data_IF_586529575708
#
_entry.id   IF_586529575708
#
_cell.length_a   1.000
_cell.length_b   1.000
_cell.length_c   1.000
_cell.angle_alpha   90.00
_cell.angle_beta   90.00
_cell.angle_gamma   90.00
#
_symmetry.space_group_name_H-M   'P 1'
#
loop_
_entity.id
_entity.type
_entity.pdbx_description
1 polymer ?
#
# COMPACT_ATOMS: atom_id res chain seq x y z
N UNK A 1 5.13 7.40 -8.91
CA UNK A 1 5.78 6.57 -9.58
C UNK A 1 6.29 5.51 -8.33
N UNK A 2 5.92 4.30 -8.76
CA UNK A 2 6.15 3.16 -7.40
C UNK A 2 7.55 2.34 -8.67
N UNK A 3 8.65 2.04 -7.74
CA UNK A 3 9.80 1.55 -8.50
C UNK A 3 10.10 0.52 -7.58
N UNK A 4 10.90 -0.98 -8.08
CA UNK A 4 11.64 -1.67 -7.41
C UNK A 4 12.88 -1.47 -7.52
N UNK A 5 13.88 -0.97 -6.57
CA UNK A 5 15.13 -1.11 -7.28
C UNK A 5 15.67 -2.11 -6.34
N UNK A 6 16.87 -2.44 -7.28
CA UNK A 6 18.45 -3.19 -6.74
C UNK A 6 18.65 -2.65 -5.53
N UNK A 7 19.23 -3.11 -4.74
CA UNK A 7 20.15 -2.38 -3.81
C UNK A 7 21.47 -3.55 -3.14
N UNK A 8 21.60 -4.68 -3.93
CA UNK A 8 22.57 -5.09 -3.39
C UNK A 8 23.82 -4.48 -3.39
N UNK A 9 24.27 -3.85 -4.75
CA UNK A 9 25.62 -2.78 -4.16
C UNK A 9 24.56 -1.59 -4.04
N UNK A 10 24.78 -1.48 -2.67
CA UNK A 10 24.06 0.22 -1.95
C UNK A 10 24.61 1.45 -2.56
N UNK A 11 25.95 1.24 -2.98
CA UNK A 11 26.30 2.46 -3.60
C UNK A 11 26.10 2.54 -5.31
N UNK A 12 25.73 1.57 -5.93
CA UNK A 12 25.06 1.87 -6.88
C UNK A 12 23.24 0.91 -7.21
N UNK A 13 22.65 1.42 -6.34
CA UNK A 13 21.16 1.22 -6.65
C UNK A 13 20.67 1.22 -8.15
N UNK A 14 19.70 0.64 -8.66
CA UNK A 14 19.44 0.67 -10.38
C UNK A 14 17.52 -0.03 -9.95
N UNK A 15 17.04 0.80 -10.76
CA UNK A 15 15.64 0.59 -11.09
C UNK A 15 15.33 -0.88 -11.89
N UNK A 16 14.33 -1.58 -11.18
CA UNK A 16 14.19 -2.85 -12.02
C UNK A 16 13.08 -2.51 -12.51
N UNK A 17 11.85 -2.00 -12.04
CA UNK A 17 10.21 -1.82 -12.35
C UNK A 17 10.21 -0.88 -12.22
N UNK A 18 9.16 0.08 -13.00
CA UNK A 18 8.16 1.00 -12.77
C UNK A 18 7.12 1.10 -13.06
N UNK A 19 6.35 1.35 -11.61
CA UNK A 19 4.98 1.25 -12.41
C UNK A 19 4.50 2.90 -12.28
N UNK A 20 3.46 2.96 -13.19
CA UNK A 20 2.58 4.90 -13.16
C UNK A 20 1.62 4.54 -11.95
N UNK A 21 1.56 5.11 -10.91
CA UNK A 21 0.30 5.60 -10.40
C UNK A 21 -0.28 7.16 -10.12
N UNK A 22 -1.47 7.30 -9.90
CA UNK A 22 -1.89 8.86 -9.65
C UNK A 22 -1.43 9.69 -9.06
N UNK A 23 -1.47 9.08 -7.59
CA UNK A 23 -0.58 10.39 -6.93
C UNK A 23 -0.37 9.49 -5.39
N UNK A 24 0.75 8.50 -5.26
CA UNK A 24 0.82 7.28 -4.38
C UNK A 24 1.37 8.14 -3.09
N UNK A 25 1.03 8.47 -2.02
CA UNK A 25 1.61 8.90 -0.99
C UNK A 25 2.14 7.43 0.03
N UNK A 26 1.71 7.23 0.59
CA UNK A 26 2.34 5.66 1.48
C UNK A 26 2.55 4.62 0.79
N UNK A 27 3.22 3.67 1.89
CA UNK A 27 3.55 1.87 1.39
C UNK A 27 3.72 1.40 2.82
N UNK A 28 3.15 0.34 2.51
CA UNK A 28 3.52 -0.59 3.59
C UNK A 28 3.35 -1.86 2.72
N UNK A 29 4.55 -2.81 3.54
CA UNK A 29 4.92 -4.16 3.15
C UNK A 29 4.58 -5.27 4.30
N UNK A 30 3.97 -6.76 3.70
CA UNK A 30 3.71 -7.61 4.45
C UNK A 30 4.20 -8.69 4.00
N UNK A 31 4.78 -9.68 4.42
CA UNK A 31 4.73 -10.69 3.41
C UNK A 31 5.21 -10.13 1.33
N UNK A 32 4.45 -10.80 1.07
CA UNK A 32 4.45 -11.25 -0.08
C UNK A 32 3.34 -9.82 -0.69
N UNK A 33 2.75 -9.33 0.04
CA UNK A 33 1.79 -7.95 -0.39
C UNK A 33 2.30 -6.34 0.01
N UNK A 34 2.18 -5.84 -1.05
CA UNK A 34 2.35 -4.52 -0.92
C UNK A 34 1.18 -3.43 -1.09
N UNK A 35 1.07 -2.22 -0.46
CA UNK A 35 0.16 -1.95 0.04
C UNK A 35 0.25 -0.22 -0.22
N UNK A 36 -0.07 0.04 -1.39
CA UNK A 36 0.35 1.81 -1.60
C UNK A 36 -0.89 2.53 -1.81
N UNK A 37 -1.20 3.33 -0.78
CA UNK A 37 -1.97 4.55 -0.51
C UNK A 37 -1.70 5.59 -1.86
N UNK A 38 -2.49 5.26 -2.97
CA UNK A 38 -3.09 5.82 -4.47
C UNK A 38 -3.98 6.88 -3.74
N UNK A 39 -4.34 8.51 -3.65
CA UNK A 39 -4.87 9.27 -2.96
C UNK A 39 -6.25 9.50 -3.88
N UNK A 40 -5.49 9.83 -5.31
CA UNK A 40 -6.72 10.13 -6.36
C UNK A 40 -7.68 8.41 -7.00
N UNK A 41 -7.20 7.75 -5.94
CA UNK A 41 -7.97 6.37 -6.88
C UNK A 41 -7.92 5.71 -5.35
N UNK A 42 -7.17 5.25 -4.36
CA UNK A 42 -7.81 4.52 -3.25
C UNK A 42 -6.28 4.00 -2.69
N UNK A 43 -6.47 2.61 -2.12
CA UNK A 43 -5.63 1.46 -1.54
C UNK A 43 -5.35 0.56 -2.76
N UNK A 44 -4.18 0.71 -3.29
CA UNK A 44 -3.72 -0.32 -4.15
C UNK A 44 -2.71 -1.69 -3.43
N UNK A 45 -3.58 -2.98 -4.25
CA UNK A 45 -2.64 -4.11 -3.06
C UNK A 45 -1.99 -4.68 -4.04
N UNK A 46 -0.41 -4.97 -4.18
CA UNK A 46 0.31 -5.66 -5.48
C UNK A 46 0.85 -6.52 -4.43
N UNK A 47 0.33 -7.53 -5.82
CA UNK A 47 1.54 -9.25 -5.08
C UNK A 47 2.56 -8.71 -5.71
N UNK A 48 3.76 -9.10 -4.46
CA UNK A 48 5.34 -9.09 -4.70
C UNK A 48 6.41 -10.22 -4.94
N UNK A 49 5.52 -11.13 -4.67
CA UNK A 49 5.97 -12.80 -5.42
C UNK A 49 6.91 -13.33 -5.85
N UNK A 50 6.88 -12.43 -7.32
CA UNK A 50 7.71 -12.79 -8.90
C UNK A 50 8.23 -11.80 -9.02
N UNK A 51 8.86 -10.88 -7.56
CA UNK A 51 9.88 -9.68 -7.69
C UNK A 51 11.15 -9.63 -8.67
N UNK A 52 11.36 -8.73 -9.90
CA UNK A 52 10.84 -7.95 -9.49
C UNK A 52 9.26 -7.14 -9.71
N UNK A 53 8.53 -8.44 -10.93
CA UNK A 53 7.12 -7.66 -11.42
C UNK A 53 6.04 -7.68 -9.67
N UNK A 54 5.52 -7.24 -10.07
CA UNK A 54 4.52 -6.51 -8.92
C UNK A 54 3.47 -6.36 -9.87
N UNK A 55 2.22 -7.53 -9.53
CA UNK A 55 0.99 -7.84 -9.76
C UNK A 55 -0.28 -6.67 -9.06
N UNK A 56 -0.79 -6.37 -9.30
CA UNK A 56 -2.24 -5.39 -8.68
C UNK A 56 -3.29 -6.86 -8.72
N UNK A 57 -3.82 -6.86 -7.42
CA UNK A 57 -4.36 -7.98 -7.20
C UNK A 57 -6.24 -6.99 -6.96
N UNK A 58 -5.52 -5.57 -5.63
CA UNK A 58 -6.45 -5.60 -5.36
C UNK A 58 -6.55 -4.01 -5.74
N UNK A 59 -7.86 -3.54 -5.50
CA UNK A 59 -8.07 -1.44 -5.24
C UNK A 59 -9.43 -1.67 -4.69
N UNK A 60 -9.13 -1.12 -3.50
CA UNK A 60 -9.86 0.06 -2.65
C UNK A 60 -10.35 1.24 -2.84
N UNK A 61 -11.56 1.78 -3.52
CA UNK A 61 -11.59 2.60 -4.53
C UNK A 61 -11.85 3.62 -2.91
N UNK A 62 -12.63 3.25 -2.07
CA UNK A 62 -13.28 3.73 -0.92
C UNK A 62 -12.17 4.24 0.10
N UNK A 63 -10.79 3.68 0.50
CA UNK A 63 -10.14 3.47 1.20
C UNK A 63 -8.66 4.71 0.89
N UNK A 64 -9.28 5.86 0.99
CA UNK A 64 -8.40 7.07 1.15
C UNK A 64 -7.53 7.52 1.99
N UNK A 65 -6.49 7.44 2.05
CA UNK A 65 -5.55 7.58 2.85
C UNK A 65 -4.00 8.42 2.21
N UNK A 66 -3.39 8.77 3.57
CA UNK A 66 -2.07 9.20 3.45
C UNK A 66 -0.85 8.01 3.71
N UNK A 67 -1.51 7.07 4.52
CA UNK A 67 -0.35 6.17 4.90
C UNK A 67 -1.02 5.04 5.40
N UNK A 68 -0.50 3.61 5.06
CA UNK A 68 -0.93 2.73 5.52
C UNK A 68 -0.12 1.52 6.05
N UNK A 69 -0.12 1.07 7.53
CA UNK A 69 0.84 0.46 8.08
C UNK A 69 0.03 -0.86 8.33
N UNK A 70 0.75 -1.92 7.82
CA UNK A 70 0.17 -3.35 7.96
C UNK A 70 -0.01 -4.20 8.98
N UNK A 71 -0.14 -4.66 10.07
CA UNK A 71 -0.07 -5.36 11.12
C UNK A 71 -0.91 -6.63 11.25
N UNK A 72 -0.51 -7.46 11.75
CA UNK A 72 -0.96 -8.89 11.19
C UNK A 72 -2.25 -9.35 9.87
N UNK A 73 -3.65 -9.13 10.35
CA UNK A 73 -4.08 -9.08 9.54
C UNK A 73 -4.58 -8.20 9.44
N UNK A 74 -4.32 -6.86 9.99
CA UNK A 74 -4.81 -5.88 10.47
C UNK A 74 -4.54 -4.74 9.05
N UNK A 75 -5.16 -3.56 8.62
CA UNK A 75 -4.48 -2.46 7.89
C UNK A 75 -4.65 -0.89 8.94
N UNK A 76 -3.87 -0.34 9.60
CA UNK A 76 -3.44 0.60 10.17
C UNK A 76 -3.61 1.90 9.24
N UNK A 77 -4.63 2.55 8.06
CA UNK A 77 -4.42 3.65 7.66
C UNK A 77 -4.69 5.29 8.19
N UNK A 78 -4.04 6.33 7.57
CA UNK A 78 -3.73 6.91 8.35
C UNK A 78 -4.70 8.24 7.00
N UNK A 79 -5.26 9.04 7.57
CA UNK A 79 -5.63 10.22 6.59
C UNK A 79 -5.00 11.62 7.15
N UNK A 80 -5.61 12.96 6.50
CA UNK A 80 -5.69 14.19 7.15
C UNK A 80 -6.35 14.24 8.72
N UNK A 81 -7.36 13.53 8.52
CA UNK A 81 -8.55 13.55 9.70
C UNK A 81 -8.77 12.64 10.19
N UNK A 82 -8.65 11.43 10.07
CA UNK A 82 -9.10 10.29 10.89
C UNK A 82 -7.59 9.16 10.88
N UNK A 83 -7.96 8.08 11.80
CA UNK A 83 -7.25 6.82 11.68
C UNK A 83 -8.21 5.89 11.37
N UNK A 84 -7.92 4.91 10.46
CA UNK A 84 -8.79 3.87 10.55
C UNK A 84 -7.95 2.46 10.61
N UNK A 85 -8.82 1.44 11.09
CA UNK A 85 -8.58 0.06 10.92
C UNK A 85 -9.71 -0.30 10.40
N UNK A 86 -8.72 -1.03 9.51
CA UNK A 86 -9.27 -2.66 8.99
C UNK A 86 -8.96 -3.64 8.70
N UNK A 87 -9.75 -4.95 8.39
CA UNK A 87 -9.91 -6.14 8.84
C UNK A 87 -9.01 -6.57 6.94
N UNK A 88 -8.31 -6.51 6.73
CA UNK A 88 -7.49 -7.28 5.56
C UNK A 88 -7.82 -8.63 5.40
N UNK A 89 -8.26 -9.14 4.77
CA UNK A 89 -8.22 -10.58 3.58
C UNK A 89 -8.74 -10.62 2.46
N UNK A 90 -8.30 -12.25 1.88
CA UNK A 90 -8.62 -12.50 0.32
C UNK A 90 -9.76 -11.68 -0.16
N UNK A 91 -10.87 -11.65 0.70
CA UNK A 91 -11.84 -11.73 0.25
C UNK A 91 -12.40 -10.01 0.23
N UNK A 92 -11.36 -9.39 0.57
CA UNK A 92 -11.62 -7.54 0.83
C UNK A 92 -11.19 -7.21 1.77
N UNK A 93 -12.05 -6.10 2.52
CA UNK A 93 -11.42 -5.21 3.30
C UNK A 93 -12.08 -4.63 3.98
N UNK A 94 -12.29 -4.69 5.55
CA UNK A 94 -13.99 -4.75 6.11
C UNK A 94 -13.23 -3.52 7.50
N UNK A 95 -14.09 -2.33 7.60
CA UNK A 95 -14.01 -1.07 8.56
C UNK A 95 -14.14 -1.45 9.71
N UNK A 96 -13.14 -1.71 11.06
CA UNK A 96 -13.22 -2.13 12.39
C UNK A 96 -13.33 -0.62 13.31
N UNK A 97 -12.77 -0.10 12.70
CA UNK A 97 -12.87 1.09 13.57
C UNK A 97 -12.57 2.54 12.90
N UNK A 98 -12.88 3.93 13.18
CA UNK A 98 -12.53 4.86 13.06
C UNK A 98 -12.32 5.88 14.16
N UNK A 99 -11.13 6.91 14.10
CA UNK A 99 -10.85 7.60 15.20
C UNK A 99 -10.80 9.21 14.56
N UNK A 100 -11.58 9.99 14.93
CA UNK A 100 -11.53 11.32 14.22
C UNK A 100 -10.37 12.40 14.99
N UNK A 101 -9.43 12.56 14.26
CA UNK A 101 -8.45 13.75 14.80
C UNK A 101 -8.66 15.05 14.71
N UNK A 102 -10.04 15.42 14.34
CA UNK A 102 -10.74 16.61 14.35
C UNK A 102 -11.56 17.08 15.56
#
# INVERSE_FOLDING_TARGET
ILEVINVEDKQNPFILEQYSLDQPYGLGVKDDLVFVCDQGVGLRVFNASQTPVLEQIQLFENATALDVIPQDDKLIMVSETSIFQYLYTEDGLTLLSEFNLL
#
